data_IF_558058243879
#
_entry.id   IF_558058243879
#
_cell.length_a   1.000
_cell.length_b   1.000
_cell.length_c   1.000
_cell.angle_alpha   90.00
_cell.angle_beta   90.00
_cell.angle_gamma   90.00
#
_symmetry.space_group_name_H-M   'P 1'
#
loop_
_entity.id
_entity.type
_entity.pdbx_description
1 polymer ?
#
# COMPACT_ATOMS: atom_id res chain seq x y z
N UNK A 1 2.46 46.80 8.18
CA UNK A 1 2.65 47.17 9.13
C UNK A 1 4.24 46.74 9.81
N UNK A 2 5.22 47.32 10.18
CA UNK A 2 6.60 46.87 10.51
C UNK A 2 6.27 45.97 11.43
N UNK A 3 7.44 44.69 12.14
CA UNK A 3 7.13 44.22 13.17
C UNK A 3 7.54 44.69 14.08
N UNK A 4 8.42 46.05 14.61
CA UNK A 4 8.31 46.82 15.36
C UNK A 4 7.32 47.40 16.19
N UNK A 5 5.83 47.63 15.27
CA UNK A 5 4.91 48.30 15.66
C UNK A 5 4.11 47.21 16.46
N UNK A 6 4.51 46.10 16.68
CA UNK A 6 3.48 44.86 17.11
C UNK A 6 3.72 44.55 18.38
N UNK A 7 3.42 45.01 19.84
CA UNK A 7 3.59 44.64 21.01
C UNK A 7 4.27 43.28 21.53
N UNK A 8 5.02 43.49 22.16
CA UNK A 8 6.39 42.01 22.21
C UNK A 8 5.45 40.51 22.74
N UNK A 9 4.33 40.84 23.07
CA UNK A 9 3.35 39.19 23.83
C UNK A 9 2.93 39.10 22.69
N UNK A 10 2.73 39.56 21.79
CA UNK A 10 1.53 39.58 20.30
C UNK A 10 3.14 38.47 19.00
N UNK A 11 3.80 39.71 19.03
CA UNK A 11 5.46 39.11 18.54
C UNK A 11 5.66 37.36 18.77
N UNK A 12 5.37 37.43 20.42
CA UNK A 12 6.07 35.97 20.84
C UNK A 12 5.01 34.80 21.01
N UNK A 13 3.78 35.58 20.72
CA UNK A 13 2.69 34.16 20.39
C UNK A 13 2.73 34.08 18.80
N UNK A 14 2.84 34.76 18.15
CA UNK A 14 2.92 34.77 16.64
C UNK A 14 4.48 33.73 16.13
N UNK A 15 5.39 33.77 17.06
CA UNK A 15 6.80 33.09 17.09
C UNK A 15 6.20 31.41 17.62
N UNK A 16 5.72 31.28 18.46
CA UNK A 16 5.46 30.38 19.10
C UNK A 16 4.44 29.24 18.06
N UNK A 17 3.98 30.10 17.50
CA UNK A 17 2.60 29.34 16.57
C UNK A 17 3.46 29.16 15.64
N UNK A 18 4.48 29.82 14.47
CA UNK A 18 5.08 29.12 13.45
C UNK A 18 5.98 28.10 14.21
N UNK A 19 6.56 28.23 14.89
CA UNK A 19 7.33 26.65 15.49
C UNK A 19 6.95 25.71 15.39
N UNK A 20 5.43 25.90 16.65
CA UNK A 20 4.17 24.84 15.92
C UNK A 20 3.84 24.41 14.72
N UNK A 21 3.69 25.00 13.84
CA UNK A 21 3.15 24.66 12.49
C UNK A 21 4.56 23.84 11.88
N UNK A 22 5.53 24.52 11.92
CA UNK A 22 6.61 23.83 11.43
C UNK A 22 6.80 22.36 11.88
N UNK A 23 6.63 22.32 13.61
CA UNK A 23 6.91 20.72 13.86
C UNK A 23 5.98 20.22 13.15
N UNK A 24 4.66 20.24 12.68
CA UNK A 24 3.98 19.45 12.50
C UNK A 24 3.81 19.62 10.90
N UNK A 25 4.39 20.00 10.49
CA UNK A 25 4.72 20.41 8.58
C UNK A 25 5.59 18.95 7.99
N UNK A 26 5.98 18.32 8.85
CA UNK A 26 7.01 17.06 8.10
C UNK A 26 8.09 17.48 7.54
N UNK A 27 8.68 18.69 7.84
CA UNK A 27 9.69 19.04 7.04
C UNK A 27 10.92 18.89 7.93
N UNK A 28 10.84 18.26 8.76
CA UNK A 28 11.83 17.80 9.93
C UNK A 28 12.61 16.51 9.23
N UNK A 29 13.82 16.59 8.43
CA UNK A 29 14.83 15.57 8.70
C UNK A 29 15.13 15.02 9.67
N UNK A 30 14.73 14.07 10.12
CA UNK A 30 15.81 13.18 11.28
C UNK A 30 17.02 12.78 11.15
N UNK A 31 17.90 12.85 11.78
CA UNK A 31 19.54 12.19 11.73
C UNK A 31 19.71 10.76 12.74
N UNK A 32 20.73 10.67 13.32
CA UNK A 32 21.01 9.24 13.61
C UNK A 32 21.39 8.12 12.67
N UNK A 33 20.66 6.76 13.62
CA UNK A 33 20.45 5.89 12.90
C UNK A 33 19.38 4.90 12.22
N UNK A 34 19.20 4.00 11.47
CA UNK A 34 17.95 3.06 10.87
C UNK A 34 16.82 2.64 12.29
N UNK A 35 18.18 2.64 13.50
CA UNK A 35 16.77 2.37 14.37
C UNK A 35 17.24 3.24 15.68
N UNK A 36 17.92 4.08 15.76
CA UNK A 36 17.82 5.21 16.85
C UNK A 36 17.92 6.45 15.94
N UNK A 37 16.67 6.95 15.75
CA UNK A 37 16.47 8.63 14.90
C UNK A 37 16.19 9.74 16.15
N UNK A 38 16.74 10.45 15.73
CA UNK A 38 16.70 11.98 16.49
C UNK A 38 16.10 12.94 15.67
N UNK A 39 15.15 13.55 15.93
CA UNK A 39 14.51 15.14 16.05
C UNK A 39 15.17 16.31 17.05
N UNK A 40 15.36 17.63 16.10
CA UNK A 40 15.59 18.76 16.37
C UNK A 40 14.29 19.45 16.26
N UNK A 41 13.15 19.44 17.22
CA UNK A 41 11.78 20.35 16.83
C UNK A 41 12.59 21.70 16.74
N UNK A 42 11.35 22.78 16.17
CA UNK A 42 11.47 24.15 16.33
C UNK A 42 10.61 24.74 17.48
N UNK A 43 10.01 24.18 18.31
CA UNK A 43 9.67 23.99 19.99
C UNK A 43 10.77 24.27 20.65
N UNK A 44 11.70 23.46 20.56
CA UNK A 44 13.64 23.04 21.27
C UNK A 44 12.26 22.61 22.99
N UNK A 45 12.12 21.41 22.65
CA UNK A 45 11.45 20.75 24.33
C UNK A 45 12.45 20.70 25.29
N UNK A 46 12.30 21.40 26.38
CA UNK A 46 13.22 21.01 27.18
C UNK A 46 12.96 20.00 28.16
N UNK A 47 12.04 19.37 28.00
CA UNK A 47 11.10 17.96 29.03
C UNK A 47 10.21 17.29 28.37
N UNK A 48 10.31 15.77 28.58
CA UNK A 48 9.02 15.00 28.62
C UNK A 48 7.83 15.80 29.12
N UNK A 49 7.33 16.11 30.16
CA UNK A 49 6.21 16.72 30.50
C UNK A 49 5.68 17.72 29.60
N UNK A 50 6.62 18.83 29.06
CA UNK A 50 5.95 19.72 27.86
C UNK A 50 5.99 19.11 26.35
N UNK A 51 6.88 17.93 26.36
CA UNK A 51 6.37 17.43 25.23
C UNK A 51 5.28 16.54 25.14
N UNK A 52 4.96 16.16 26.44
CA UNK A 52 3.62 15.09 26.49
C UNK A 52 2.69 15.75 25.65
N UNK A 53 1.67 14.52 25.02
CA UNK A 53 0.81 15.01 24.00
C UNK A 53 1.07 15.75 22.57
N UNK A 54 1.88 16.52 22.64
CA UNK A 54 2.62 17.13 21.02
C UNK A 54 3.02 16.19 20.27
N UNK A 55 2.35 16.55 19.29
CA UNK A 55 2.70 16.13 17.74
C UNK A 55 3.96 16.62 17.27
N UNK A 56 5.08 15.71 17.00
CA UNK A 56 5.93 16.04 16.22
C UNK A 56 5.74 15.29 14.53
N UNK A 57 6.20 15.77 13.54
CA UNK A 57 6.32 15.48 12.32
C UNK A 57 7.82 15.16 11.54
N UNK A 58 7.71 14.37 10.96
CA UNK A 58 9.61 14.05 10.42
C UNK A 58 9.65 13.18 9.44
N UNK A 59 10.62 13.34 8.41
CA UNK A 59 10.76 12.92 7.46
C UNK A 59 12.38 11.90 7.89
N UNK A 60 12.24 10.67 7.43
CA UNK A 60 13.19 9.66 8.11
C UNK A 60 13.87 9.91 6.97
N UNK A 61 15.50 9.76 7.53
CA UNK A 61 16.62 10.20 6.53
C UNK A 61 16.59 8.57 5.93
N UNK A 62 16.43 7.69 6.45
CA UNK A 62 17.18 6.49 5.85
C UNK A 62 15.67 5.61 6.45
N UNK A 63 15.09 4.68 5.56
CA UNK A 63 14.59 3.41 6.09
C UNK A 63 14.96 3.05 6.94
N UNK A 64 13.57 2.65 8.51
CA UNK A 64 14.18 2.06 9.75
C UNK A 64 14.57 0.49 9.39
N UNK A 65 15.38 -0.16 10.38
CA UNK A 65 15.93 -1.22 9.93
C UNK A 65 15.26 -2.56 11.30
N UNK A 66 14.41 -2.04 11.96
CA UNK A 66 13.70 -2.78 13.11
C UNK A 66 12.85 -1.92 14.06
N UNK A 67 13.00 -2.31 15.64
CA UNK A 67 12.18 -1.69 16.90
C UNK A 67 13.18 -0.33 16.53
N UNK A 68 12.68 0.62 16.60
CA UNK A 68 13.25 2.42 16.56
C UNK A 68 13.04 3.09 17.40
N UNK A 69 13.63 3.72 17.93
CA UNK A 69 13.58 4.77 18.89
C UNK A 69 13.45 6.51 18.35
N UNK A 70 13.03 7.46 18.82
CA UNK A 70 13.18 8.50 18.76
C UNK A 70 13.23 9.15 19.71
N UNK A 71 14.53 10.14 19.62
CA UNK A 71 15.05 10.98 20.81
C UNK A 71 14.63 12.85 20.21
N UNK A 72 13.76 12.89 20.83
CA UNK A 72 13.31 14.41 20.38
C UNK A 72 14.15 15.95 21.30
N UNK A 73 15.18 16.78 20.46
CA UNK A 73 15.34 17.31 21.60
C UNK A 73 16.48 16.79 22.31
N UNK A 74 16.93 16.15 22.20
CA UNK A 74 18.25 15.61 23.21
C UNK A 74 17.55 15.01 24.66
N UNK A 75 15.95 15.01 24.74
CA UNK A 75 15.52 14.70 26.06
C UNK A 75 15.99 13.51 26.49
N UNK A 76 16.36 12.36 25.74
CA UNK A 76 16.09 11.08 25.78
C UNK A 76 15.46 10.34 24.40
N UNK A 77 16.36 9.07 24.63
CA UNK A 77 15.34 8.04 23.87
C UNK A 77 14.40 7.58 24.41
N UNK A 78 13.11 7.22 23.34
CA UNK A 78 11.95 6.48 23.35
C UNK A 78 11.76 5.70 22.74
N UNK A 79 10.74 5.05 22.86
CA UNK A 79 9.89 3.38 22.22
C UNK A 79 9.89 4.43 20.93
N UNK A 80 9.77 4.44 20.11
CA UNK A 80 8.49 4.65 18.44
C UNK A 80 7.54 3.37 17.88
N UNK A 81 6.94 3.74 17.99
CA UNK A 81 5.51 2.30 18.20
C UNK A 81 4.27 3.07 17.24
N UNK A 82 3.74 1.77 16.79
CA UNK A 82 2.43 1.81 15.76
C UNK A 82 1.03 1.92 16.75
N UNK A 83 1.36 1.31 18.10
CA UNK A 83 0.20 1.03 19.04
C UNK A 83 0.90 0.70 20.57
N UNK A 84 -0.03 1.14 21.31
CA UNK A 84 0.30 0.36 22.77
C UNK A 84 1.24 -0.86 22.76
N UNK A 85 2.73 -1.12 23.24
CA UNK A 85 3.28 -2.03 23.38
C UNK A 85 3.22 -3.17 21.52
N UNK A 86 2.93 -1.84 20.39
CA UNK A 86 3.41 -2.53 19.06
C UNK A 86 4.65 -1.87 18.71
N UNK A 87 6.12 -2.55 18.75
CA UNK A 87 7.08 -2.10 18.14
C UNK A 87 7.05 -2.07 16.64
N UNK A 88 7.88 -1.26 15.92
CA UNK A 88 7.79 -1.35 14.49
C UNK A 88 8.92 -1.85 14.37
N UNK A 89 8.52 -2.94 12.69
CA UNK A 89 9.44 -3.61 11.99
C UNK A 89 10.20 -3.20 10.89
N UNK A 90 11.26 -3.32 10.63
CA UNK A 90 11.80 -3.01 9.47
C UNK A 90 10.97 -2.86 8.29
N UNK A 91 11.48 -1.38 7.83
CA UNK A 91 10.74 -0.87 6.62
C UNK A 91 9.24 -0.32 6.57
N UNK A 92 8.63 -0.05 8.23
CA UNK A 92 7.89 0.42 8.35
C UNK A 92 7.71 2.09 8.63
N UNK A 93 9.00 2.42 8.53
CA UNK A 93 9.61 3.68 8.43
C UNK A 93 9.96 4.21 6.92
N UNK A 94 9.59 4.48 5.92
CA UNK A 94 10.04 4.64 4.66
C UNK A 94 11.40 5.99 4.13
N UNK A 95 12.12 6.20 3.72
CA UNK A 95 12.89 6.77 3.92
C UNK A 95 12.26 7.92 2.99
N UNK A 96 12.13 9.29 3.25
CA UNK A 96 11.84 10.17 2.76
C UNK A 96 10.15 10.49 2.82
N UNK A 97 9.91 9.64 3.56
CA UNK A 97 8.02 9.98 3.55
C UNK A 97 8.03 10.75 5.25
N UNK A 98 6.97 11.98 4.79
CA UNK A 98 6.43 12.34 6.12
C UNK A 98 5.87 11.57 6.94
N UNK A 99 6.03 11.40 8.32
CA UNK A 99 5.34 11.11 9.58
C UNK A 99 5.44 11.63 10.22
N UNK A 100 3.84 11.26 11.67
CA UNK A 100 3.59 12.62 12.39
C UNK A 100 3.35 11.26 13.61
N UNK A 101 4.01 11.69 14.62
CA UNK A 101 4.00 11.12 16.05
C UNK A 101 3.11 11.76 16.98
N UNK A 102 3.12 11.55 18.19
CA UNK A 102 2.66 12.09 19.56
C UNK A 102 3.53 11.31 20.70
N UNK A 103 3.42 12.11 21.19
CA UNK A 103 4.37 11.72 22.75
C UNK A 103 3.69 11.01 24.05
N UNK A 104 3.31 10.32 24.59
CA UNK A 104 2.61 9.57 25.36
C UNK A 104 3.46 9.47 26.66
N UNK A 105 3.31 10.58 27.49
CA UNK A 105 4.03 10.48 29.57
C UNK A 105 3.62 9.44 29.89
N UNK A 106 2.68 8.60 30.05
CA UNK A 106 2.01 7.55 30.89
C UNK A 106 2.63 6.24 30.31
N UNK A 107 3.03 6.16 29.22
CA UNK A 107 3.53 5.04 28.58
C UNK A 107 5.42 4.98 28.00
N UNK A 108 5.96 6.59 28.13
CA UNK A 108 6.99 6.87 28.05
C UNK A 108 7.07 6.39 26.37
N UNK A 109 6.30 6.43 25.70
CA UNK A 109 6.67 6.37 24.30
C UNK A 109 6.18 7.28 23.62
N UNK A 110 6.67 7.09 21.84
CA UNK A 110 5.83 7.74 21.13
C UNK A 110 4.92 7.04 19.94
N UNK A 111 3.88 7.19 19.45
CA UNK A 111 2.70 6.81 18.65
C UNK A 111 2.71 7.54 17.64
N UNK A 112 2.60 6.40 16.14
CA UNK A 112 2.47 7.37 15.13
C UNK A 112 1.15 7.27 14.72
N UNK A 113 1.09 8.42 14.14
CA UNK A 113 -0.36 8.88 13.60
C UNK A 113 -0.81 8.37 12.86
N UNK A 114 -1.95 7.72 12.36
CA UNK A 114 -2.30 7.26 11.16
C UNK A 114 -1.58 6.08 10.17
N UNK A 115 -0.80 6.04 11.36
CA UNK A 115 0.46 4.45 10.55
C UNK A 115 -0.32 3.39 10.06
N UNK A 116 -1.74 2.71 10.85
CA UNK A 116 -2.44 1.89 10.50
C UNK A 116 -3.54 2.68 10.02
N UNK A 117 -3.63 3.96 8.81
CA UNK A 117 -4.91 4.36 8.15
C UNK A 117 -5.72 3.63 7.74
N UNK A 118 -5.15 2.08 7.34
CA UNK A 118 -6.29 1.57 6.83
C UNK A 118 -6.34 -0.15 7.59
N UNK A 119 -7.51 -0.62 8.39
CA UNK A 119 -7.26 -1.70 8.71
C UNK A 119 -7.32 -2.73 7.92
N UNK A 120 -7.58 -2.86 6.59
CA UNK A 120 -7.68 -4.34 5.43
C UNK A 120 -6.22 -4.09 4.94
N UNK A 121 -5.23 -4.32 5.37
CA UNK A 121 -3.95 -4.78 4.90
C UNK A 121 -3.65 -5.73 3.72
N UNK A 122 -3.96 -5.74 2.31
CA UNK A 122 -4.00 -5.95 1.75
C UNK A 122 -2.49 -7.03 1.51
N UNK A 123 -2.94 -9.06 1.62
CA UNK A 123 -1.35 -9.51 1.47
C UNK A 123 -0.90 -9.03 0.27
N UNK A 124 0.87 -9.71 0.22
CA UNK A 124 1.62 -9.44 -1.50
C UNK A 124 1.14 -10.16 -1.89
N UNK A 125 0.78 -10.02 -2.73
CA UNK A 125 0.16 -10.36 -4.00
C UNK A 125 -1.24 -10.53 -3.94
N UNK A 126 -1.80 -9.93 -3.02
CA UNK A 126 -3.40 -9.64 -2.96
C UNK A 126 -3.91 -8.73 -4.03
N UNK A 127 -5.13 -8.77 -4.43
CA UNK A 127 -5.67 -7.93 -6.18
C UNK A 127 -6.86 -7.54 -5.40
N UNK A 128 -7.41 -6.24 -5.63
CA UNK A 128 -8.59 -5.62 -5.63
C UNK A 128 -8.89 -4.92 -6.79
N UNK A 129 -10.23 -4.73 -6.61
CA UNK A 129 -10.75 -3.70 -7.97
C UNK A 129 -10.42 -2.63 -7.55
N UNK A 130 -9.43 -1.87 -8.79
CA UNK A 130 -9.30 -0.29 -8.33
C UNK A 130 -9.80 0.44 -9.48
N UNK A 131 -10.17 1.64 -9.26
CA UNK A 131 -10.75 2.66 -9.96
C UNK A 131 -9.69 3.82 -10.71
N UNK A 132 -8.39 3.97 -10.85
CA UNK A 132 -7.36 4.77 -10.84
C UNK A 132 -6.68 4.32 -12.35
N UNK A 133 -6.42 5.15 -13.18
CA UNK A 133 -5.41 4.97 -14.01
C UNK A 133 -3.71 4.65 -14.01
N UNK A 134 -3.64 4.62 -12.54
CA UNK A 134 -1.87 4.89 -12.17
C UNK A 134 -2.25 4.40 -10.84
N UNK A 135 -0.85 3.46 -10.91
CA UNK A 135 -0.92 2.39 -9.41
C UNK A 135 -0.57 3.75 -8.42
N UNK A 136 -1.42 3.48 -7.30
CA UNK A 136 -0.99 4.51 -6.33
C UNK A 136 0.02 4.83 -5.62
N UNK A 137 0.37 4.06 -5.31
CA UNK A 137 2.24 4.19 -4.75
C UNK A 137 3.13 3.12 -5.51
N UNK A 138 4.38 3.11 -4.81
CA UNK A 138 5.47 1.98 -5.16
C UNK A 138 5.36 0.57 -4.40
N UNK A 139 4.10 0.28 -3.58
CA UNK A 139 3.40 -0.90 -3.08
C UNK A 139 2.72 -1.68 -4.29
N UNK A 140 2.10 -0.81 -5.03
CA UNK A 140 1.23 -1.23 -5.81
C UNK A 140 1.35 -1.41 -7.15
N UNK A 141 0.97 -2.57 -7.82
CA UNK A 141 0.98 -2.17 -9.55
C UNK A 141 -0.05 -2.91 -10.44
N UNK A 142 -0.51 -2.58 -11.05
CA UNK A 142 -1.72 -2.41 -12.19
C UNK A 142 -1.13 -3.97 -12.68
N UNK A 143 -2.06 -4.66 -12.83
CA UNK A 143 -1.85 -6.01 -13.24
C UNK A 143 -2.37 -6.04 -14.90
N UNK A 144 -0.88 -5.45 -15.68
CA UNK A 144 -1.76 -5.67 -17.51
C UNK A 144 0.16 -6.40 -17.96
N UNK A 145 0.22 -7.35 -16.81
CA UNK A 145 1.27 -8.90 -17.52
C UNK A 145 2.68 -8.19 -18.08
N UNK A 146 2.79 -6.89 -17.13
CA UNK A 146 4.27 -6.23 -17.72
C UNK A 146 5.37 -7.09 -16.50
N UNK A 147 6.56 -6.76 -16.96
CA UNK A 147 7.86 -7.32 -16.31
C UNK A 147 7.95 -6.27 -15.26
N UNK A 148 8.17 -6.71 -13.96
CA UNK A 148 8.65 -6.21 -12.37
C UNK A 148 10.12 -6.76 -11.81
N UNK A 149 10.77 -6.15 -11.25
CA UNK A 149 11.72 -6.31 -11.19
C UNK A 149 12.13 -7.55 -10.11
N UNK A 150 12.49 -8.59 -10.17
CA UNK A 150 12.63 -9.49 -8.73
C UNK A 150 13.19 -8.96 -7.45
N UNK A 151 14.57 -8.02 -7.93
CA UNK A 151 14.86 -7.22 -6.69
C UNK A 151 14.13 -6.51 -6.12
N UNK A 152 13.71 -5.50 -6.41
CA UNK A 152 12.40 -4.65 -6.17
C UNK A 152 11.51 -5.54 -5.60
N UNK A 153 10.64 -6.40 -6.10
CA UNK A 153 9.84 -7.08 -5.37
C UNK A 153 10.01 -8.57 -5.22
N UNK A 154 11.25 -8.56 -4.31
CA UNK A 154 11.50 -10.00 -3.94
C UNK A 154 10.67 -10.75 -2.91
N UNK A 155 9.77 -10.27 -2.18
CA UNK A 155 8.92 -11.06 -1.49
C UNK A 155 7.72 -11.42 -2.67
N UNK A 156 7.46 -10.84 -3.55
CA UNK A 156 6.23 -11.24 -4.13
C UNK A 156 6.70 -12.44 -5.66
N UNK A 157 8.11 -12.09 -5.63
CA UNK A 157 8.95 -12.98 -6.77
C UNK A 157 8.64 -14.37 -5.87
N UNK A 158 9.05 -14.37 -4.53
CA UNK A 158 8.63 -15.61 -3.66
C UNK A 158 7.75 -16.38 -3.85
N UNK A 159 6.88 -15.79 -3.79
CA UNK A 159 5.55 -16.27 -3.75
C UNK A 159 5.24 -17.06 -4.83
N UNK A 160 5.13 -15.82 -6.54
CA UNK A 160 4.80 -16.61 -7.23
C UNK A 160 5.88 -16.96 -8.57
N UNK A 161 7.09 -16.66 -8.61
CA UNK A 161 8.00 -17.05 -8.68
C UNK A 161 8.08 -16.56 -10.42
N UNK A 162 8.23 -17.08 -11.46
CA UNK A 162 8.01 -17.60 -13.06
C UNK A 162 6.21 -17.63 -13.12
N UNK A 163 5.63 -17.68 -12.29
CA UNK A 163 4.26 -18.00 -12.95
C UNK A 163 2.98 -17.58 -13.72
N UNK A 164 3.52 -16.12 -13.72
CA UNK A 164 2.98 -15.42 -15.02
C UNK A 164 3.87 -15.19 -15.76
N UNK A 165 5.07 -15.79 -16.12
CA UNK A 165 5.69 -15.28 -17.00
C UNK A 165 7.29 -14.96 -16.70
N UNK A 166 7.86 -15.53 -17.14
CA UNK A 166 9.51 -15.49 -16.72
C UNK A 166 10.33 -13.95 -16.98
N UNK A 167 9.41 -12.77 -17.51
CA UNK A 167 9.89 -11.51 -17.73
C UNK A 167 11.13 -12.03 -18.55
N UNK A 168 12.45 -11.48 -18.53
CA UNK A 168 13.29 -11.14 -19.37
C UNK A 168 14.21 -12.53 -18.96
N UNK A 169 13.91 -13.62 -18.26
CA UNK A 169 14.74 -14.55 -17.97
C UNK A 169 15.40 -14.73 -16.53
N UNK A 170 16.14 -13.67 -15.78
CA UNK A 170 17.22 -13.38 -15.43
C UNK A 170 16.71 -12.08 -14.22
N UNK A 171 16.47 -10.87 -14.31
CA UNK A 171 16.42 -9.72 -13.27
C UNK A 171 14.43 -9.36 -12.91
N UNK A 172 13.68 -9.87 -14.25
CA UNK A 172 12.27 -9.86 -14.09
C UNK A 172 11.58 -10.46 -14.11
N UNK A 173 9.95 -10.50 -14.18
CA UNK A 173 8.87 -11.67 -13.68
C UNK A 173 8.11 -10.92 -14.20
N UNK A 174 7.02 -11.59 -14.57
CA UNK A 174 5.76 -10.55 -15.21
C UNK A 174 4.52 -11.15 -14.11
N UNK A 175 3.97 -9.99 -13.64
CA UNK A 175 2.55 -9.67 -12.71
C UNK A 175 1.81 -10.50 -13.51
N UNK A 176 0.55 -11.15 -12.63
CA UNK A 176 -0.50 -11.42 -13.87
C UNK A 176 -1.08 -9.91 -14.62
N UNK A 177 -1.77 -10.27 -16.03
CA UNK A 177 -2.63 -9.61 -17.16
C UNK A 177 -4.00 -10.12 -16.48
N UNK A 178 -5.21 -8.83 -16.22
CA UNK A 178 -6.40 -8.77 -16.02
C UNK A 178 -6.98 -8.19 -17.08
N UNK A 179 -6.46 -7.66 -18.03
CA UNK A 179 -6.87 -7.13 -18.86
C UNK A 179 -7.91 -7.58 -20.06
N UNK A 180 -9.42 -7.64 -19.69
CA UNK A 180 -10.38 -8.00 -20.31
C UNK A 180 -11.03 -9.64 -19.51
N UNK A 181 -10.57 -9.29 -18.57
CA UNK A 181 -10.60 -10.79 -17.62
C UNK A 181 -11.24 -10.80 -16.08
N UNK A 182 -11.96 -11.69 -15.92
CA UNK A 182 -12.45 -12.26 -14.71
C UNK A 182 -11.57 -13.08 -14.32
N UNK A 183 -11.67 -12.36 -12.68
CA UNK A 183 -11.03 -13.68 -11.53
C UNK A 183 -11.89 -14.54 -11.28
N UNK A 184 -11.03 -15.80 -10.97
CA UNK A 184 -11.56 -16.88 -10.49
C UNK A 184 -10.63 -17.45 -9.26
N UNK A 185 -11.17 -17.90 -8.19
CA UNK A 185 -10.13 -18.34 -7.15
C UNK A 185 -9.40 -20.04 -7.82
N UNK A 186 -8.44 -20.22 -7.55
CA UNK A 186 -7.78 -21.62 -7.80
C UNK A 186 -8.70 -22.64 -7.29
N UNK A 187 -9.44 -23.68 -8.34
CA UNK A 187 -10.53 -24.44 -7.98
C UNK A 187 -10.37 -25.97 -6.83
N UNK A 188 -8.58 -25.72 -6.50
CA UNK A 188 -8.61 -27.00 -5.27
C UNK A 188 -8.20 -26.34 -4.18
N UNK A 189 -7.59 -24.66 -4.13
CA UNK A 189 -7.03 -23.78 -2.86
C UNK A 189 -5.88 -24.76 -2.38
N UNK A 190 -5.40 -25.76 -2.56
CA UNK A 190 -4.27 -27.07 -1.55
C UNK A 190 -4.83 -28.00 -1.70
N UNK A 191 -6.03 -28.39 -1.72
CA UNK A 191 -7.19 -29.67 -1.65
C UNK A 191 -7.42 -30.28 -2.62
N UNK A 192 -9.06 -31.06 -2.75
CA UNK A 192 -9.81 -31.40 -3.87
C UNK A 192 -10.37 -30.36 -4.65
N UNK A 193 -10.44 -30.82 -6.23
CA UNK A 193 -10.48 -29.52 -6.85
C UNK A 193 -12.41 -29.58 -6.95
N UNK A 194 -12.58 -28.26 -6.95
CA UNK A 194 -14.13 -28.06 -7.01
C UNK A 194 -15.11 -28.17 -7.70
N UNK A 195 -14.30 -28.35 -9.23
CA UNK A 195 -14.51 -28.71 -11.17
C UNK A 195 -15.78 -27.92 -11.11
N UNK A 196 -15.81 -26.52 -11.13
CA UNK A 196 -16.98 -25.60 -11.17
C UNK A 196 -16.57 -24.69 -12.40
N UNK A 197 -14.77 -24.51 -12.81
CA UNK A 197 -14.54 -24.13 -14.19
C UNK A 197 -13.34 -25.07 -14.32
N UNK A 198 -13.60 -25.71 -15.47
CA UNK A 198 -13.29 -27.08 -15.99
C UNK A 198 -12.78 -26.83 -17.37
N UNK A 199 -11.63 -27.63 -17.85
CA UNK A 199 -11.57 -27.31 -19.03
C UNK A 199 -12.14 -27.62 -20.43
N UNK A 200 -13.12 -28.26 -20.28
CA UNK A 200 -14.05 -28.63 -21.52
C UNK A 200 -15.00 -27.33 -21.99
N UNK A 201 -14.87 -26.66 -20.68
CA UNK A 201 -15.90 -25.39 -21.11
C UNK A 201 -15.29 -23.83 -21.01
N UNK A 202 -14.63 -23.64 -20.43
CA UNK A 202 -13.52 -22.67 -20.27
C UNK A 202 -11.74 -22.72 -20.88
N UNK A 203 -12.02 -23.98 -21.62
CA UNK A 203 -10.57 -23.57 -22.02
C UNK A 203 -8.93 -24.49 -21.37
N UNK A 204 -9.24 -24.37 -19.91
CA UNK A 204 -8.41 -23.95 -19.48
C UNK A 204 -9.08 -25.09 -17.81
N UNK A 205 -7.75 -25.71 -17.11
CA UNK A 205 -7.99 -25.99 -15.73
C UNK A 205 -7.74 -25.11 -15.10
N UNK A 206 -8.61 -25.04 -13.52
CA UNK A 206 -8.23 -24.55 -12.81
C UNK A 206 -8.03 -24.67 -11.48
N UNK A 207 -7.50 -25.83 -11.78
CA UNK A 207 -5.92 -26.33 -11.03
C UNK A 207 -4.63 -25.78 -10.85
N UNK A 208 -4.38 -24.83 -12.07
CA UNK A 208 -3.26 -24.46 -12.09
C UNK A 208 -3.34 -23.01 -11.79
N UNK A 209 -2.74 -22.45 -11.29
CA UNK A 209 -2.35 -21.22 -10.73
C UNK A 209 -1.79 -20.04 -11.54
N UNK A 210 -3.04 -18.37 -12.20
CA UNK A 210 -2.45 -18.25 -13.70
C UNK A 210 -2.78 -18.65 -14.34
N UNK A 211 -3.34 -19.89 -14.94
CA UNK A 211 -4.28 -20.58 -15.82
C UNK A 211 -5.49 -19.35 -16.67
N UNK A 212 -5.41 -19.25 -17.61
CA UNK A 212 -6.03 -18.62 -18.02
C UNK A 212 -7.28 -19.34 -19.59
N UNK A 213 -8.13 -18.77 -19.47
CA UNK A 213 -9.22 -19.74 -20.60
C UNK A 213 -10.48 -18.66 -20.84
N UNK A 214 -11.32 -19.07 -22.09
CA UNK A 214 -12.57 -18.18 -22.40
C UNK A 214 -12.04 -17.84 -23.59
N UNK A 215 -12.94 -18.32 -24.81
CA UNK A 215 -12.66 -17.82 -25.88
C UNK A 215 -13.83 -17.18 -25.91
N UNK A 216 -13.53 -15.43 -27.09
CA UNK A 216 -14.33 -14.40 -27.40
C UNK A 216 -15.54 -15.35 -28.02
N UNK A 217 -16.78 -15.51 -27.98
CA UNK A 217 -17.96 -15.97 -28.22
C UNK A 217 -18.99 -15.24 -28.61
N UNK A 218 -19.35 -14.63 -29.69
CA UNK A 218 -20.49 -14.14 -30.24
C UNK A 218 -21.48 -14.92 -29.98
N UNK A 219 -22.85 -15.01 -29.30
CA UNK A 219 -24.14 -15.46 -28.82
C UNK A 219 -25.15 -15.36 -30.74
N UNK A 220 -24.74 -15.78 -31.02
CA UNK A 220 -24.92 -16.75 -32.02
C UNK A 220 -26.99 -16.63 -31.84
N UNK A 221 -27.36 -15.92 -32.10
CA UNK A 221 -29.09 -16.40 -32.30
C UNK A 221 -29.42 -17.14 -33.48
N UNK A 222 -29.43 -18.59 -33.26
CA UNK A 222 -30.06 -19.02 -34.64
C UNK A 222 -31.54 -19.28 -34.64
N UNK A 223 -31.84 -18.35 -34.84
CA UNK A 223 -33.66 -17.70 -35.62
C UNK A 223 -33.83 -18.69 -36.33
N UNK A 224 -34.24 -20.19 -35.93
CA UNK A 224 -35.59 -21.19 -36.82
C UNK A 224 -36.90 -20.37 -37.50
N UNK A 225 -35.99 -19.47 -37.82
CA UNK A 225 -37.88 -19.09 -38.98
C UNK A 225 -38.29 -19.80 -39.50
N UNK A 226 -38.76 -20.93 -39.46
CA UNK A 226 -39.83 -21.74 -40.36
C UNK A 226 -40.59 -21.52 -40.95
N UNK A 227 -40.67 -20.64 -41.74
CA UNK A 227 -41.34 -20.24 -42.86
C UNK A 227 -42.11 -21.35 -43.35
N UNK A 228 -43.53 -21.87 -43.04
CA UNK A 228 -43.98 -22.86 -43.89
C UNK A 228 -45.02 -22.28 -45.03
N UNK A 229 -44.60 -22.73 -46.19
CA UNK A 229 -45.08 -22.17 -47.28
C UNK A 229 -46.00 -23.03 -46.90
N UNK A 230 -47.14 -23.37 -47.15
CA UNK A 230 -48.43 -24.01 -47.31
C UNK A 230 -48.36 -24.51 -48.77
N UNK A 231 -47.97 -25.66 -49.20
CA UNK A 231 -48.26 -26.55 -50.37
C UNK A 231 -49.87 -26.25 -50.82
N UNK A 232 -50.52 -25.25 -51.72
CA UNK A 232 -51.71 -25.61 -52.17
C UNK A 232 -51.64 -27.05 -53.04
N UNK A 233 -52.42 -28.26 -52.61
CA UNK A 233 -52.67 -29.09 -53.37
C UNK A 233 -53.53 -28.72 -54.68
N UNK A 234 -53.08 -28.87 -55.28
CA UNK A 234 -54.10 -29.25 -56.65
C UNK A 234 -54.30 -30.14 -56.83
N UNK A 235 -55.89 -30.37 -56.88
CA UNK A 235 -56.52 -31.43 -57.50
C UNK A 235 -57.15 -31.86 -58.78
N UNK A 236 -57.06 -33.06 -59.05
CA UNK A 236 -57.14 -33.34 -60.77
C UNK A 236 -58.74 -33.06 -61.37
#
# INVERSE_FOLDING_TARGET
>A
MAPSSVNDSARAEMASVAKWRDDISGAIATGGTSTALTVTSYQSFDSFSRLSNQMIAFTPHVTNGGATTLNVDGLGAKPLRSAPSTELVAGHLVQGTPYVCVYNSSDAAFYLRGFFGNPYSIPVGGVLPYTGTSAPNSSFVLPYGQAISRTTYASYFSLVSTTFGAGNGSTTFNVPDLRGRVIAGLDNMGGSAASRLTSSYFGATATNLGATGGSEKPHAHYGATRVTYGRKRSAP
#
